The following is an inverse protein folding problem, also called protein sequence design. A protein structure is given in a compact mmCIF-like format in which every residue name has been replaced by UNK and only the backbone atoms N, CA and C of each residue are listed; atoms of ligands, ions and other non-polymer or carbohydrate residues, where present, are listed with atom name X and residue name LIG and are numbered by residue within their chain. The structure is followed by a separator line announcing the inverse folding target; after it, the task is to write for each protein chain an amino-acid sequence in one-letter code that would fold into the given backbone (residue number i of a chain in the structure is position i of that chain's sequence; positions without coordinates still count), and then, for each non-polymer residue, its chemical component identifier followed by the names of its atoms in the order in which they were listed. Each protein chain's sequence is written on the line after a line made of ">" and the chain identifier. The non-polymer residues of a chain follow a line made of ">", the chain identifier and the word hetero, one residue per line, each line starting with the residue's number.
data_IF_049044766456
#
_entry.id   IF_049044766456
#
_cell.length_a   1.000
_cell.length_b   1.000
_cell.length_c   1.000
_cell.angle_alpha   90.00
_cell.angle_beta   90.00
_cell.angle_gamma   90.00
#
_symmetry.space_group_name_H-M   'P 1'
#
loop_
_entity.id
_entity.type
_entity.pdbx_description
1 polymer ?
#
# COMPACT_ATOMS: atom_id res chain seq x y z
N UNK A 1 13.96 38.01 4.08
CA UNK A 1 13.68 36.87 4.15
C UNK A 1 15.18 35.52 4.63
N UNK A 2 15.68 34.49 5.30
CA UNK A 2 16.43 34.15 5.27
C UNK A 2 16.46 33.19 3.97
N UNK A 3 17.36 32.70 3.51
CA UNK A 3 17.59 31.54 2.42
C UNK A 3 16.80 30.23 3.03
N UNK A 4 16.04 29.46 1.98
CA UNK A 4 15.76 28.14 2.24
C UNK A 4 16.76 27.27 1.83
N UNK A 5 16.90 26.18 2.74
CA UNK A 5 18.17 24.99 2.09
C UNK A 5 17.02 24.07 1.99
N UNK A 6 17.24 23.58 0.70
CA UNK A 6 16.81 21.49 0.71
C UNK A 6 18.10 20.54 -0.08
N UNK A 7 17.46 20.09 0.30
CA UNK A 7 18.32 18.47 0.16
C UNK A 7 17.48 17.20 -0.67
N UNK A 8 18.12 16.78 -1.39
CA UNK A 8 16.98 15.31 -1.78
C UNK A 8 18.30 14.27 -2.08
N UNK A 9 17.38 12.86 -1.88
CA UNK A 9 18.60 11.58 -2.42
C UNK A 9 17.77 11.23 -3.36
N UNK A 10 16.87 12.11 -4.37
CA UNK A 10 16.04 11.57 -5.07
C UNK A 10 16.25 12.79 -6.12
N UNK A 11 16.68 11.92 -7.55
CA UNK A 11 17.22 13.10 -8.74
C UNK A 11 15.95 13.21 -9.20
N UNK A 12 15.05 13.84 -9.00
CA UNK A 12 13.65 14.74 -9.93
C UNK A 12 13.74 15.88 -10.84
N UNK A 13 13.82 15.74 -11.86
CA UNK A 13 13.66 17.46 -12.49
C UNK A 13 12.27 18.31 -12.15
N UNK A 14 11.82 17.67 -11.92
CA UNK A 14 10.20 18.45 -11.25
C UNK A 14 10.03 19.23 -9.86
N UNK A 15 11.04 18.18 -9.24
CA UNK A 15 11.61 19.10 -7.78
C UNK A 15 12.73 20.32 -8.18
N UNK A 16 13.70 19.22 -8.51
CA UNK A 16 14.91 21.04 -8.91
C UNK A 16 14.19 22.34 -9.41
N UNK A 17 13.44 21.80 -10.76
CA UNK A 17 12.92 22.66 -11.27
C UNK A 17 12.34 23.62 -10.13
N UNK A 18 10.95 23.07 -9.47
CA UNK A 18 10.56 23.88 -8.47
C UNK A 18 11.02 24.24 -7.52
N UNK A 19 12.36 23.92 -6.52
CA UNK A 19 13.42 24.53 -5.91
C UNK A 19 14.06 25.99 -6.24
N UNK A 20 14.80 25.60 -7.42
CA UNK A 20 14.89 26.72 -8.73
C UNK A 20 13.74 27.55 -8.83
N UNK A 21 13.23 27.76 -9.00
CA UNK A 21 12.19 29.00 -9.35
C UNK A 21 11.59 29.63 -8.16
N UNK A 22 11.92 28.77 -7.02
CA UNK A 22 11.71 29.27 -5.71
C UNK A 22 12.53 29.68 -4.99
N UNK A 23 13.71 30.46 -5.55
CA UNK A 23 15.23 30.35 -5.52
C UNK A 23 15.58 29.94 -4.17
N UNK A 24 15.64 28.66 -3.87
CA UNK A 24 15.92 27.43 -2.30
C UNK A 24 17.15 27.30 -3.01
N UNK A 25 18.44 27.14 -2.03
CA UNK A 25 19.13 27.02 -2.13
C UNK A 25 19.73 25.13 -2.13
N UNK A 26 20.18 24.62 -3.00
CA UNK A 26 20.13 22.98 -3.08
C UNK A 26 21.94 22.76 -1.91
N UNK A 27 21.57 21.75 -0.97
CA UNK A 27 22.87 21.33 -0.11
C UNK A 27 22.71 19.61 -0.23
N UNK A 28 24.24 19.39 0.70
CA UNK A 28 24.31 18.10 0.80
C UNK A 28 22.88 17.50 1.91
N UNK A 29 23.43 16.20 1.63
CA UNK A 29 21.75 15.43 2.98
C UNK A 29 22.51 15.83 4.60
N UNK A 30 24.25 15.66 4.05
CA UNK A 30 24.87 16.14 5.39
C UNK A 30 24.84 17.31 6.41
N UNK A 31 24.80 18.38 5.14
CA UNK A 31 24.73 20.03 5.36
C UNK A 31 23.20 20.34 6.19
N UNK A 32 23.10 21.63 7.04
CA UNK A 32 22.28 22.17 7.36
C UNK A 32 20.75 22.47 6.32
N UNK A 33 19.84 21.89 6.40
CA UNK A 33 19.11 21.42 5.55
C UNK A 33 17.45 21.93 6.45
N UNK A 34 16.38 22.75 5.43
CA UNK A 34 15.15 22.98 6.25
C UNK A 34 14.53 22.24 5.35
N UNK A 35 14.54 21.66 4.30
CA UNK A 35 13.54 20.82 3.77
C UNK A 35 14.75 19.92 2.95
N UNK A 36 13.85 18.43 3.58
CA UNK A 36 15.01 17.09 2.92
C UNK A 36 13.67 16.24 1.97
N UNK A 37 13.93 16.60 0.83
CA UNK A 37 12.91 15.29 -0.40
C UNK A 37 13.71 14.16 -0.16
N UNK A 38 13.13 12.95 0.60
CA UNK A 38 13.62 11.69 1.10
C UNK A 38 12.85 10.91 0.20
N UNK A 39 13.67 10.04 -0.14
CA UNK A 39 13.19 8.58 -0.80
C UNK A 39 12.04 7.87 0.69
N UNK A 40 11.84 7.10 0.14
CA UNK A 40 10.83 5.84 0.79
C UNK A 40 12.18 5.41 2.42
N UNK A 41 12.98 4.85 1.61
CA UNK A 41 14.02 4.41 2.36
C UNK A 41 14.81 5.12 3.31
N UNK A 42 15.35 6.39 3.05
CA UNK A 42 15.45 7.42 3.92
C UNK A 42 14.72 8.17 4.85
N UNK A 43 13.53 8.08 5.22
CA UNK A 43 12.03 8.28 5.76
C UNK A 43 12.25 7.46 6.74
N UNK A 44 12.14 5.80 6.16
CA UNK A 44 12.31 4.84 6.98
C UNK A 44 13.35 4.58 8.49
N UNK A 45 14.59 5.02 7.55
CA UNK A 45 15.59 5.50 8.00
C UNK A 45 15.26 6.53 9.25
N UNK A 46 15.07 7.77 9.05
CA UNK A 46 14.70 9.11 9.90
C UNK A 46 13.72 8.98 10.92
N UNK A 47 12.60 8.31 10.45
CA UNK A 47 11.63 7.31 11.35
C UNK A 47 12.17 6.29 12.35
N UNK A 48 13.14 5.38 11.73
CA UNK A 48 13.75 4.65 13.04
C UNK A 48 13.88 4.81 14.27
N UNK A 49 13.29 4.42 15.58
CA UNK A 49 13.35 4.47 16.69
C UNK A 49 14.89 4.45 16.73
N UNK A 50 15.59 3.74 16.47
CA UNK A 50 16.55 2.84 17.21
C UNK A 50 18.00 4.07 16.01
N UNK A 51 17.08 4.70 14.99
CA UNK A 51 18.41 5.54 14.30
C UNK A 51 19.46 6.59 15.16
N UNK A 52 18.30 6.70 15.99
CA UNK A 52 18.39 8.04 16.92
C UNK A 52 18.34 9.24 16.42
N UNK A 53 17.92 9.48 15.20
CA UNK A 53 17.90 10.89 14.32
C UNK A 53 16.99 11.48 14.98
N UNK A 54 17.17 12.62 14.83
CA UNK A 54 16.23 14.00 15.34
C UNK A 54 15.79 14.77 14.85
N UNK A 55 14.80 15.47 14.02
CA UNK A 55 14.42 16.36 13.12
C UNK A 55 14.79 17.46 13.86
N UNK A 56 15.17 18.48 13.48
CA UNK A 56 15.09 20.30 14.28
C UNK A 56 13.83 20.68 13.96
N UNK A 57 13.49 21.87 14.63
CA UNK A 57 11.77 22.46 14.89
C UNK A 57 11.35 23.07 13.40
N UNK A 58 12.85 23.35 12.76
CA UNK A 58 13.08 24.03 10.86
C UNK A 58 13.43 23.06 9.75
N UNK A 59 13.39 21.75 10.06
CA UNK A 59 13.66 20.42 9.68
C UNK A 59 12.10 19.59 9.23
N UNK A 60 11.91 19.85 7.75
CA UNK A 60 10.70 19.09 7.67
C UNK A 60 11.04 18.05 6.16
N UNK A 61 10.46 16.79 6.20
CA UNK A 61 10.79 15.92 5.32
C UNK A 61 8.87 15.45 4.37
N UNK A 62 9.16 15.27 3.86
CA UNK A 62 7.62 14.87 2.44
C UNK A 62 7.17 13.58 3.34
N UNK A 63 7.64 12.83 3.84
CA UNK A 63 7.12 11.54 4.31
C UNK A 63 6.34 11.69 6.12
N UNK A 64 5.56 10.98 6.12
CA UNK A 64 4.86 11.21 7.42
C UNK A 64 5.42 9.73 7.96
N UNK A 65 5.57 9.68 9.38
CA UNK A 65 5.86 8.11 10.30
C UNK A 65 4.49 7.52 10.14
N UNK A 66 5.02 6.17 9.74
CA UNK A 66 3.77 5.05 9.60
C UNK A 66 3.14 5.27 8.25
N UNK A 67 3.13 5.96 7.41
CA UNK A 67 2.43 5.77 6.31
C UNK A 67 2.13 4.70 5.48
N UNK A 68 3.25 3.53 5.84
CA UNK A 68 2.79 2.21 5.15
C UNK A 68 1.41 1.55 5.41
N UNK A 69 0.89 2.45 6.78
CA UNK A 69 -0.16 1.60 7.40
C UNK A 69 -1.72 1.93 6.12
N UNK A 70 -1.54 2.90 5.45
CA UNK A 70 -2.52 3.15 4.45
C UNK A 70 -1.81 2.90 2.99
N UNK A 71 -0.62 3.11 2.82
CA UNK A 71 0.00 2.86 1.17
C UNK A 71 0.44 0.95 1.35
N UNK A 72 0.10 0.37 1.91
CA UNK A 72 0.75 -1.03 2.17
C UNK A 72 -0.76 -1.90 1.79
N UNK A 73 -1.10 -2.56 1.01
CA UNK A 73 -2.27 -3.03 0.86
C UNK A 73 -2.79 -3.82 1.60
N UNK A 74 -2.12 -4.75 2.42
CA UNK A 74 -2.67 -5.43 3.60
C UNK A 74 -2.74 -4.87 4.60
N UNK A 75 -2.14 -3.67 5.04
CA UNK A 75 -2.18 -2.77 5.97
C UNK A 75 -3.96 -1.90 6.08
N UNK A 76 -3.94 -1.69 4.67
CA UNK A 76 -5.48 -0.48 4.38
C UNK A 76 -6.18 -1.12 4.80
N UNK A 77 -6.34 -2.58 4.28
CA UNK A 77 -7.50 -3.54 4.28
C UNK A 77 -7.71 -3.78 5.74
N UNK A 78 -6.52 -4.07 6.68
CA UNK A 78 -6.61 -4.17 7.91
C UNK A 78 -7.22 -2.90 8.83
N UNK A 79 -6.78 -1.81 8.79
CA UNK A 79 -6.99 -0.53 8.90
C UNK A 79 -8.18 -0.13 8.58
N UNK A 80 -9.10 -0.61 7.40
CA UNK A 80 -10.41 0.10 6.74
C UNK A 80 -11.77 -0.84 7.32
N UNK A 81 -10.56 -2.49 7.99
CA UNK A 81 -11.81 -3.45 8.85
C UNK A 81 -11.93 -3.31 10.03
N UNK A 82 -10.35 -2.43 10.84
CA UNK A 82 -10.86 -2.06 12.09
C UNK A 82 -11.53 -0.53 11.94
N UNK A 83 -11.45 0.20 11.28
CA UNK A 83 -12.34 1.88 11.29
C UNK A 83 -13.37 0.94 10.92
N UNK A 84 -14.07 0.36 10.44
CA UNK A 84 -16.00 0.06 10.40
C UNK A 84 -16.45 -0.61 11.59
N UNK A 85 -15.34 -1.21 12.24
CA UNK A 85 -15.63 -1.98 13.80
C UNK A 85 -15.81 -0.98 14.14
N UNK A 86 -15.12 -0.20 14.65
CA UNK A 86 -15.06 0.95 15.71
C UNK A 86 -16.06 1.70 15.78
N UNK A 87 -16.64 2.47 14.19
CA UNK A 87 -17.49 2.71 13.88
C UNK A 87 -18.74 1.65 14.24
N UNK A 88 -19.00 1.14 14.31
CA UNK A 88 -20.12 0.03 14.63
C UNK A 88 -20.12 0.17 15.72
N UNK A 89 -19.42 -0.03 16.85
CA UNK A 89 -19.44 0.00 18.31
C UNK A 89 -19.80 1.17 18.64
N UNK A 90 -19.53 2.66 18.10
CA UNK A 90 -19.97 3.79 18.48
C UNK A 90 -21.35 4.57 17.75
N UNK A 91 -22.36 3.22 16.64
CA UNK A 91 -23.07 3.83 16.40
C UNK A 91 -23.28 4.75 15.32
N UNK A 92 -22.05 5.09 14.68
CA UNK A 92 -21.82 6.33 13.95
C UNK A 92 -22.67 5.88 12.69
N UNK A 93 -23.13 6.90 11.95
CA UNK A 93 -23.67 6.97 10.35
C UNK A 93 -23.09 6.23 10.08
N UNK A 94 -21.74 6.35 9.31
CA UNK A 94 -21.21 6.07 8.50
C UNK A 94 -20.75 4.61 8.38
N UNK A 95 -21.03 3.89 9.94
CA UNK A 95 -21.16 2.35 9.49
C UNK A 95 -22.91 2.05 9.51
N UNK A 96 -23.83 2.64 9.00
CA UNK A 96 -24.95 2.32 8.75
C UNK A 96 -24.84 1.80 7.77
N UNK A 97 -25.51 -0.27 7.60
CA UNK A 97 -26.13 -1.14 6.69
C UNK A 97 -27.61 -1.08 5.94
N UNK A 98 -27.29 -1.22 4.99
CA UNK A 98 -28.83 -1.83 4.11
C UNK A 98 -29.45 -3.27 5.09
N UNK A 99 -30.59 -3.61 4.37
CA UNK A 99 -31.21 -4.97 5.19
C UNK A 99 -30.36 -6.36 4.52
N UNK A 100 -29.41 -5.57 3.74
CA UNK A 100 -28.64 -6.93 2.79
C UNK A 100 -27.03 -7.06 4.19
N UNK A 101 -27.11 -6.22 4.72
CA UNK A 101 -26.18 -5.99 6.13
C UNK A 101 -24.91 -4.97 5.43
N UNK A 102 -25.02 -4.93 3.93
CA UNK A 102 -23.85 -4.15 3.19
C UNK A 102 -23.30 -2.46 3.52
N UNK A 103 -22.81 -1.65 3.99
CA UNK A 103 -22.76 -0.53 4.48
C UNK A 103 -22.92 0.31 3.32
N UNK A 104 -23.44 1.32 4.09
CA UNK A 104 -24.38 2.36 2.77
C UNK A 104 -22.58 3.52 2.45
N UNK A 105 -21.90 4.06 3.58
CA UNK A 105 -21.04 5.11 3.21
C UNK A 105 -19.73 4.00 2.89
N UNK A 106 -19.07 3.24 4.02
CA UNK A 106 -18.16 2.15 3.34
C UNK A 106 -17.72 1.31 2.75
N UNK A 107 -18.56 1.02 1.64
CA UNK A 107 -18.50 -0.16 0.67
C UNK A 107 -18.04 0.37 -0.47
N UNK A 108 -17.05 0.75 -0.20
CA UNK A 108 -16.25 1.30 -1.48
C UNK A 108 -14.50 0.65 -1.77
N UNK A 109 -14.36 -0.52 -1.03
CA UNK A 109 -13.08 -1.28 -0.65
C UNK A 109 -14.02 -2.85 -1.25
N UNK A 110 -13.17 -3.55 -2.37
CA UNK A 110 -14.03 -5.04 -2.87
C UNK A 110 -13.42 -5.55 -1.65
N UNK A 111 -14.29 -7.00 -1.29
CA UNK A 111 -13.75 -8.32 -0.61
C UNK A 111 -12.84 -8.25 -0.62
N UNK A 112 -11.90 -8.35 0.47
CA UNK A 112 -10.28 -8.33 0.37
C UNK A 112 -9.84 -9.47 1.62
N UNK A 113 -9.25 -10.87 0.92
CA UNK A 113 -8.57 -11.60 2.07
C UNK A 113 -6.78 -11.39 1.79
N UNK A 114 -5.99 -11.62 3.09
CA UNK A 114 -4.56 -11.83 2.88
C UNK A 114 -4.16 -13.14 2.75
N UNK A 115 -3.41 -13.51 1.74
CA UNK A 115 -2.85 -15.06 1.69
C UNK A 115 -1.22 -14.89 2.76
N UNK A 116 -0.87 -15.97 3.09
CA UNK A 116 -1.25 -17.04 3.34
C UNK A 116 -2.91 -17.05 4.63
N UNK A 117 -2.96 -16.24 5.40
CA UNK A 117 -3.26 -16.26 6.33
C UNK A 117 -5.13 -16.60 6.58
N UNK A 118 -5.65 -15.79 5.30
CA UNK A 118 -6.92 -15.87 5.29
C UNK A 118 -7.43 -17.11 4.32
N UNK A 119 -6.71 -18.14 3.70
CA UNK A 119 -7.02 -18.60 2.97
C UNK A 119 -8.14 -19.38 2.99
N UNK A 120 -8.32 -20.02 4.07
CA UNK A 120 -9.58 -20.80 4.55
C UNK A 120 -10.76 -19.85 4.37
N UNK A 121 -11.21 -19.10 4.97
CA UNK A 121 -12.01 -17.87 4.78
C UNK A 121 -12.48 -17.58 3.31
N UNK A 122 -10.93 -17.39 2.36
CA UNK A 122 -11.26 -17.01 0.86
C UNK A 122 -11.63 -18.75 0.44
N UNK A 123 -11.29 -19.12 0.21
CA UNK A 123 -11.65 -21.02 -0.04
C UNK A 123 -13.13 -20.90 0.24
N UNK A 124 -13.91 -21.02 1.55
CA UNK A 124 -15.15 -20.54 1.44
C UNK A 124 -16.35 -19.82 0.86
N UNK A 125 -15.15 -18.39 0.47
CA UNK A 125 -16.16 -17.32 -0.17
C UNK A 125 -16.45 -17.77 -2.04
N UNK A 126 -15.16 -18.41 -1.91
CA UNK A 126 -14.94 -18.70 -3.44
C UNK A 126 -15.79 -20.25 -4.02
N UNK A 127 -16.14 -20.99 -3.06
CA UNK A 127 -16.99 -21.86 -3.06
C UNK A 127 -19.00 -21.76 -3.07
N UNK A 128 -19.26 -20.87 -2.14
CA UNK A 128 -20.11 -19.83 -2.54
C UNK A 128 -20.62 -18.89 -3.71
N UNK A 129 -19.29 -18.84 -4.20
CA UNK A 129 -19.45 -18.00 -5.34
C UNK A 129 -18.44 -17.86 -6.89
N UNK A 130 -18.83 -19.78 -7.07
CA UNK A 130 -17.58 -19.98 -8.10
C UNK A 130 -17.47 -19.22 -9.05
N UNK A 131 -18.26 -18.22 -9.94
CA UNK A 131 -18.16 -17.51 -10.93
C UNK A 131 -17.31 -16.20 -10.99
N UNK A 132 -17.41 -15.93 -9.49
CA UNK A 132 -16.52 -14.31 -9.19
C UNK A 132 -15.07 -14.70 -9.70
N UNK A 133 -14.68 -13.69 -10.38
CA UNK A 133 -13.30 -13.55 -10.99
C UNK A 133 -12.42 -12.42 -9.45
N UNK A 134 -11.52 -12.81 -9.27
CA UNK A 134 -10.47 -12.41 -8.08
C UNK A 134 -8.85 -11.52 -8.67
N UNK A 135 -8.53 -11.08 -7.84
CA UNK A 135 -7.55 -10.63 -8.19
C UNK A 135 -6.18 -10.45 -7.37
N UNK A 136 -5.17 -11.38 -7.41
CA UNK A 136 -4.46 -11.27 -6.52
C UNK A 136 -2.99 -10.45 -7.19
N UNK A 137 -2.49 -9.56 -5.48
CA UNK A 137 -1.75 -8.46 -5.73
C UNK A 137 -0.69 -8.45 -4.81
N UNK A 138 1.10 -8.53 -5.01
CA UNK A 138 1.63 -8.45 -3.61
C UNK A 138 1.60 -7.19 -2.90
N UNK A 139 1.56 -7.79 -1.80
CA UNK A 139 0.98 -6.46 -0.65
C UNK A 139 1.84 -5.32 -0.65
N UNK A 140 2.97 -5.49 -0.64
CA UNK A 140 4.64 -4.08 -0.85
C UNK A 140 5.03 -4.00 -2.03
N UNK A 141 4.58 -4.67 -3.28
CA UNK A 141 5.02 -3.96 -4.63
C UNK A 141 4.27 -3.09 -5.17
N UNK A 142 4.24 -2.60 -6.44
CA UNK A 142 3.88 -1.35 -7.43
C UNK A 142 3.86 -2.13 -8.96
N UNK A 143 3.51 -0.58 -9.89
CA UNK A 143 3.68 -0.88 -11.15
C UNK A 143 3.14 -2.18 -11.57
N UNK A 144 2.18 -3.18 -11.20
CA UNK A 144 1.38 -4.12 -11.14
C UNK A 144 2.66 -4.92 -11.53
N UNK A 145 3.06 -5.33 -11.31
CA UNK A 145 4.75 -6.40 -11.04
C UNK A 145 3.65 -7.51 -10.27
N UNK A 146 3.69 -8.87 -10.49
CA UNK A 146 2.98 -10.18 -9.56
C UNK A 146 1.64 -9.62 -9.78
N UNK A 147 0.93 -8.66 -10.08
CA UNK A 147 -0.56 -9.13 -10.43
C UNK A 147 -0.99 -10.46 -11.06
N UNK A 148 -2.20 -10.68 -10.94
CA UNK A 148 -2.59 -11.44 -11.66
C UNK A 148 -4.38 -12.11 -11.35
N UNK A 149 -5.06 -12.50 -12.42
CA UNK A 149 -6.58 -12.98 -12.06
C UNK A 149 -6.22 -14.30 -12.26
N UNK A 150 -7.28 -14.55 -11.11
CA UNK A 150 -8.15 -15.83 -10.88
C UNK A 150 -9.20 -15.81 -10.51
N UNK A 151 -9.70 -17.40 -11.41
CA UNK A 151 -10.77 -17.67 -11.34
C UNK A 151 -11.04 -19.07 -10.94
N UNK A 152 -10.08 -19.62 -10.74
CA UNK A 152 -9.73 -21.03 -10.30
C UNK A 152 -9.38 -21.25 -9.09
N UNK A 153 -10.03 -21.72 -8.31
CA UNK A 153 -9.09 -22.58 -6.79
C UNK A 153 -7.83 -22.69 -7.14
N UNK A 154 -7.99 -23.82 -8.31
CA UNK A 154 -6.39 -24.63 -8.73
C UNK A 154 -5.24 -23.68 -8.69
N UNK A 155 -5.88 -22.71 -9.11
CA UNK A 155 -4.35 -21.45 -9.68
C UNK A 155 -4.04 -20.84 -8.58
N UNK A 156 -4.78 -20.48 -7.39
CA UNK A 156 -4.20 -20.02 -6.55
C UNK A 156 -3.26 -21.17 -5.59
N UNK A 157 -3.36 -22.66 -5.13
CA UNK A 157 -3.08 -23.65 -5.32
C UNK A 157 -1.54 -23.42 -5.95
N UNK A 158 -1.62 -23.73 -7.56
CA UNK A 158 -0.36 -24.26 -8.26
C UNK A 158 0.48 -22.65 -7.55
N UNK A 159 0.23 -21.53 -8.09
CA UNK A 159 0.58 -19.94 -7.94
C UNK A 159 1.43 -20.36 -6.06
N UNK A 160 0.91 -21.14 -5.08
CA UNK A 160 1.56 -21.57 -3.27
C UNK A 160 2.17 -22.52 -3.57
N UNK A 161 2.20 -23.34 -4.13
CA UNK A 161 3.09 -24.39 -4.40
C UNK A 161 4.53 -23.83 -5.15
N UNK A 162 4.42 -22.85 -6.34
CA UNK A 162 5.18 -22.51 -6.95
C UNK A 162 6.46 -21.71 -6.28
N UNK A 163 5.48 -20.58 -5.56
CA UNK A 163 6.20 -19.87 -4.43
C UNK A 163 6.66 -20.55 -3.53
N UNK A 164 6.54 -21.52 -3.33
CA UNK A 164 7.01 -22.02 -1.83
C UNK A 164 8.22 -22.58 -2.40
N UNK A 165 8.50 -23.42 -3.68
CA UNK A 165 9.51 -23.99 -4.30
C UNK A 165 10.32 -23.32 -4.39
N UNK A 166 10.10 -22.29 -4.78
CA UNK A 166 11.34 -21.07 -5.16
C UNK A 166 12.54 -20.67 -3.63
N UNK A 167 11.35 -20.48 -2.45
CA UNK A 167 12.41 -20.33 -1.33
C UNK A 167 12.67 -20.92 -0.44
N UNK A 168 12.44 -22.30 -1.02
CA UNK A 168 12.79 -23.76 -0.55
C UNK A 168 14.38 -24.45 -0.33
N UNK A 169 15.09 -23.58 -1.72
CA UNK A 169 16.13 -23.95 -2.64
C UNK A 169 17.50 -23.33 -1.94
N UNK A 170 17.40 -22.79 -1.30
CA UNK A 170 18.81 -21.41 -1.29
C UNK A 170 18.71 -20.87 0.50
N UNK A 171 18.04 -21.90 1.38
CA UNK A 171 17.77 -21.61 2.65
C UNK A 171 19.46 -22.21 3.58
N UNK A 172 20.70 -21.54 3.18
CA UNK A 172 21.79 -21.49 3.93
C UNK A 172 21.73 -19.58 4.39
N UNK A 173 21.10 -19.37 6.05
CA UNK A 173 21.62 -18.77 6.39
C UNK A 173 21.20 -17.05 6.11
N UNK A 174 20.64 -16.98 6.00
CA UNK A 174 19.83 -15.48 6.28
C UNK A 174 18.87 -15.11 6.94
N UNK A 175 19.00 -14.45 8.15
CA UNK A 175 17.55 -14.23 9.07
C UNK A 175 16.26 -13.63 8.45
N UNK A 176 15.20 -14.58 8.28
CA UNK A 176 14.12 -14.20 8.13
C UNK A 176 13.74 -13.54 7.09
N UNK A 177 13.34 -14.00 5.92
CA UNK A 177 13.08 -13.15 4.62
C UNK A 177 10.94 -13.06 4.89
N UNK A 178 10.45 -12.53 5.46
CA UNK A 178 9.04 -12.48 5.23
C UNK A 178 9.01 -12.76 3.91
N UNK A 179 7.68 -14.46 4.38
CA UNK A 179 7.32 -14.82 2.63
C UNK A 179 5.92 -13.46 2.06
N UNK A 180 6.41 -13.75 0.79
CA UNK A 180 6.01 -12.49 0.28
C UNK A 180 4.36 -12.58 0.72
N UNK A 181 3.85 -11.24 1.15
CA UNK A 181 2.63 -11.21 1.60
C UNK A 181 1.47 -11.04 0.22
N UNK A 182 0.28 -11.74 0.15
CA UNK A 182 -0.31 -11.23 -0.96
C UNK A 182 -1.81 -10.83 -0.65
N UNK A 183 -2.20 -9.95 -1.54
CA UNK A 183 -3.87 -9.97 -1.21
C UNK A 183 -5.05 -10.48 -2.50
N UNK A 184 -6.06 -11.26 -1.89
CA UNK A 184 -6.60 -11.51 -3.23
C UNK A 184 -8.02 -11.24 -2.25
N UNK A 185 -8.29 -10.50 -3.94
CA UNK A 185 -9.28 -9.05 -3.84
C UNK A 185 -10.55 -9.64 -4.65
N UNK A 186 -12.12 -9.02 -4.48
CA UNK A 186 -12.58 -9.72 -5.43
C UNK A 186 -12.62 -8.68 -7.13
N UNK A 187 -12.79 -9.15 -7.94
CA UNK A 187 -12.16 -7.95 -9.34
C UNK A 187 -13.62 -7.48 -9.66
N UNK A 188 -13.37 -6.45 -9.85
CA UNK A 188 -14.44 -5.43 -10.33
C UNK A 188 -14.33 -5.58 -12.05
N UNK A 189 -15.79 -6.23 -12.48
CA UNK A 189 -15.54 -7.31 -13.61
C UNK A 189 -16.55 -6.15 -14.93
N UNK A 190 -17.73 -5.45 -14.00
CA UNK A 190 -18.31 -4.35 -14.68
C UNK A 190 -17.85 -3.20 -14.19
N UNK A 191 -16.36 -2.59 -14.56
CA UNK A 191 -16.00 -1.53 -14.81
C UNK A 191 -16.43 -0.35 -15.33
N UNK A 192 -16.67 0.86 -15.36
CA UNK A 192 -17.09 2.35 -16.21
C UNK A 192 -16.34 2.33 -17.44
N UNK A 193 -16.73 2.62 -18.59
CA UNK A 193 -15.94 2.30 -19.54
C UNK A 193 -15.53 3.48 -20.59
N UNK A 194 -14.73 3.82 -20.95
CA UNK A 194 -14.65 5.41 -22.01
C UNK A 194 -13.73 4.90 -23.42
N UNK A 195 -14.90 4.48 -24.38
CA UNK A 195 -14.31 4.13 -25.52
C UNK A 195 -14.17 2.44 -25.50
N UNK A 196 -14.83 2.17 -24.68
CA UNK A 196 -14.57 0.15 -24.56
C UNK A 196 -13.78 0.10 -23.99
N UNK A 197 -12.70 0.76 -23.47
CA UNK A 197 -11.70 0.76 -22.12
C UNK A 197 -11.85 1.18 -20.61
N UNK A 198 -11.07 0.23 -20.21
CA UNK A 198 -10.98 0.38 -18.71
C UNK A 198 -10.01 1.47 -18.56
N UNK A 199 -10.53 2.08 -17.37
CA UNK A 199 -9.22 2.96 -16.66
C UNK A 199 -9.63 3.36 -15.20
N UNK A 200 -8.40 3.76 -14.80
CA UNK A 200 -8.78 4.19 -13.37
C UNK A 200 -8.43 5.85 -12.71
N UNK A 201 -8.80 6.07 -11.75
CA UNK A 201 -8.20 7.62 -11.82
C UNK A 201 -7.09 7.85 -10.30
N UNK A 202 -6.42 8.56 -11.11
CA UNK A 202 -5.08 8.97 -9.97
C UNK A 202 -5.76 10.27 -9.57
N UNK A 203 -5.55 10.61 -8.31
CA UNK A 203 -5.66 11.65 -7.81
C UNK A 203 -4.97 12.21 -7.34
N UNK A 204 -4.52 13.10 -6.89
CA UNK A 204 -3.12 14.29 -5.68
C UNK A 204 -3.80 15.41 -5.64
N UNK A 205 -3.18 15.44 -4.49
CA UNK A 205 -4.15 16.85 -3.69
C UNK A 205 -3.41 17.07 -3.09
#
# INVERSE_FOLDING_TARGET
>A
MSPIYYASDWDSSVIVNNCQARKWVEVDSDDHWNIFWASVTSARAIFNSESGVRLLDDQIINHFPNQFELTRKDLMVKNIKRYRRVLEKESNILAAKDDQGRYLYLDFIPTTYMLPQDYTIFAEEYKKNPRLTWILKPSSKARGEGIFLVNRLSQVKKWAKETHSVYSRDACHLPQVPRETYVISRYIDNPLLIGGKKFDLRIDN
#
